data_IF_715327089388
#
_entry.id   IF_715327089388
#
_cell.length_a   1.000
_cell.length_b   1.000
_cell.length_c   1.000
_cell.angle_alpha   90.00
_cell.angle_beta   90.00
_cell.angle_gamma   90.00
#
_symmetry.space_group_name_H-M   'P 1'
#
loop_
_entity.id
_entity.type
_entity.pdbx_description
1 polymer ?
#
# COMPACT_ATOMS: atom_id res chain seq x y z
N UNK A 1 30.23 21.00 5.81
CA UNK A 1 30.16 19.21 6.24
C UNK A 1 28.77 18.90 6.23
N UNK A 2 28.44 18.11 4.83
CA UNK A 2 27.58 17.51 4.29
C UNK A 2 27.69 16.61 5.50
N UNK A 3 26.42 15.63 6.43
CA UNK A 3 26.44 14.96 7.27
C UNK A 3 25.54 14.01 6.34
N UNK A 4 26.38 12.69 6.10
CA UNK A 4 26.34 11.55 4.97
C UNK A 4 25.02 10.83 5.30
N UNK A 5 24.21 10.86 4.29
CA UNK A 5 22.26 10.40 4.47
C UNK A 5 22.87 9.09 5.09
N UNK A 6 22.58 9.01 5.87
CA UNK A 6 22.13 7.61 6.30
C UNK A 6 21.41 6.38 5.52
N UNK A 7 21.76 5.84 4.81
CA UNK A 7 21.26 4.92 4.46
C UNK A 7 20.76 3.97 5.00
N UNK A 8 19.30 4.25 5.51
CA UNK A 8 18.39 3.14 5.95
C UNK A 8 17.93 2.42 5.28
N UNK A 9 18.18 0.85 5.47
CA UNK A 9 18.03 0.07 5.25
C UNK A 9 16.77 -0.95 5.46
N UNK A 10 16.14 0.20 6.51
CA UNK A 10 15.12 -0.37 6.96
C UNK A 10 13.86 0.70 7.16
N UNK A 11 12.61 0.38 6.96
CA UNK A 11 11.57 0.95 7.01
C UNK A 11 11.36 1.99 8.73
N UNK A 12 11.47 3.27 8.33
CA UNK A 12 11.18 3.52 9.99
C UNK A 12 9.54 3.90 10.34
N UNK A 13 8.62 3.16 11.42
CA UNK A 13 7.77 3.62 11.68
C UNK A 13 7.86 3.52 13.54
N UNK A 14 7.23 4.62 13.86
CA UNK A 14 7.27 5.07 15.24
C UNK A 14 6.10 5.04 15.49
N UNK A 15 5.72 5.13 16.98
CA UNK A 15 4.19 5.15 18.29
C UNK A 15 4.22 7.13 17.82
N UNK A 16 3.24 7.46 17.92
CA UNK A 16 2.72 8.94 17.63
C UNK A 16 0.73 9.23 18.51
N UNK A 17 1.04 9.62 19.33
CA UNK A 17 -0.44 9.45 19.86
C UNK A 17 -1.46 8.36 19.68
N UNK A 18 -0.56 7.09 20.17
CA UNK A 18 -1.33 5.59 20.08
C UNK A 18 -1.69 4.93 18.97
N UNK A 19 -0.63 5.62 17.67
CA UNK A 19 -1.18 5.42 16.21
C UNK A 19 0.83 4.80 15.64
N UNK A 20 0.47 4.06 14.88
CA UNK A 20 1.80 3.77 14.04
C UNK A 20 2.01 4.27 12.84
N UNK A 21 3.20 5.30 13.01
CA UNK A 21 3.15 6.42 11.69
C UNK A 21 4.98 6.40 11.41
N UNK A 22 5.00 7.00 10.01
CA UNK A 22 6.23 6.91 9.55
C UNK A 22 6.11 8.87 9.20
N UNK A 23 7.74 8.93 8.68
CA UNK A 23 7.62 10.61 8.74
C UNK A 23 7.68 10.63 6.75
N UNK A 24 7.63 11.55 5.68
CA UNK A 24 7.77 11.91 4.68
C UNK A 24 9.08 12.26 4.13
N UNK A 25 10.20 12.18 5.10
CA UNK A 25 11.85 12.43 5.65
C UNK A 25 12.22 10.49 4.97
N UNK A 26 11.74 9.87 6.17
CA UNK A 26 11.85 8.27 6.38
C UNK A 26 10.91 7.86 5.02
N UNK A 27 10.39 8.03 4.44
CA UNK A 27 9.90 7.43 3.30
C UNK A 27 10.58 7.59 2.17
N UNK A 28 11.13 9.15 1.56
CA UNK A 28 11.99 9.75 0.79
C UNK A 28 13.45 8.88 1.20
N UNK A 29 13.59 8.86 2.17
CA UNK A 29 14.94 8.23 2.31
C UNK A 29 15.12 6.26 1.72
N UNK A 30 14.17 5.79 2.02
CA UNK A 30 14.15 4.28 1.80
C UNK A 30 13.56 4.17 0.25
N UNK A 31 12.78 4.98 0.08
CA UNK A 31 12.30 4.65 -1.52
C UNK A 31 12.83 5.42 -2.33
N UNK A 32 14.64 6.10 -2.30
CA UNK A 32 15.89 7.01 -3.03
C UNK A 32 15.01 8.12 -3.52
N UNK A 33 14.17 8.72 -3.07
CA UNK A 33 13.04 9.95 -3.77
C UNK A 33 13.80 10.77 -2.84
N UNK A 34 13.93 11.99 -3.54
CA UNK A 34 13.74 13.62 -3.12
C UNK A 34 12.79 13.67 -1.92
N UNK A 35 13.21 14.65 -1.09
CA UNK A 35 11.91 14.50 -0.10
C UNK A 35 11.03 16.02 -0.16
N UNK A 36 11.50 16.90 -0.95
CA UNK A 36 10.67 17.78 -1.94
C UNK A 36 9.66 16.75 -3.06
N UNK A 37 9.85 15.88 -3.67
CA UNK A 37 9.25 15.38 -4.51
C UNK A 37 7.83 14.03 -3.52
N UNK A 38 8.21 13.47 -2.49
CA UNK A 38 7.54 13.17 -1.49
C UNK A 38 6.57 13.99 -0.95
N UNK A 39 6.88 15.64 -0.52
CA UNK A 39 5.71 16.29 -0.08
C UNK A 39 4.87 16.90 -0.97
N UNK A 40 5.28 17.10 -2.46
CA UNK A 40 4.41 17.24 -3.71
C UNK A 40 3.32 16.39 -3.84
N UNK A 41 3.58 14.79 -3.96
CA UNK A 41 2.97 13.54 -3.98
C UNK A 41 2.18 13.80 -2.50
N UNK A 42 2.35 14.39 -1.62
CA UNK A 42 1.62 14.20 -0.40
C UNK A 42 0.52 15.59 -0.83
N UNK A 43 0.66 16.49 -0.91
CA UNK A 43 0.17 17.87 -1.17
C UNK A 43 -0.94 17.34 -2.43
N UNK A 44 -0.29 16.98 -3.34
CA UNK A 44 -1.32 16.13 -4.24
C UNK A 44 -2.79 15.05 -3.82
N UNK A 45 -1.97 14.28 -3.23
CA UNK A 45 -2.85 12.93 -2.74
C UNK A 45 -4.35 13.93 -1.82
N UNK A 46 -3.82 14.67 -1.04
CA UNK A 46 -4.50 15.57 0.65
C UNK A 46 -5.35 16.21 -0.54
N UNK A 47 -5.15 17.09 -1.49
CA UNK A 47 -6.47 18.01 -2.49
C UNK A 47 -6.93 16.91 -2.82
N UNK A 48 -7.09 16.20 -2.92
CA UNK A 48 -7.97 14.52 -3.67
C UNK A 48 -8.43 14.25 -2.45
N UNK A 49 -8.84 13.93 -1.22
CA UNK A 49 -8.93 13.34 0.07
C UNK A 49 -10.05 14.30 0.47
N UNK A 50 -11.18 13.61 1.04
CA UNK A 50 -12.08 14.26 1.92
C UNK A 50 -11.47 14.93 3.20
N UNK A 51 -12.07 15.72 3.95
CA UNK A 51 -11.76 16.48 5.13
C UNK A 51 -11.15 16.11 6.28
N UNK A 52 -12.30 14.83 6.26
CA UNK A 52 -11.97 13.95 7.90
C UNK A 52 -11.07 12.86 7.17
N UNK A 53 -10.76 12.56 6.22
CA UNK A 53 -9.82 11.21 6.08
C UNK A 53 -8.28 11.91 6.12
N UNK A 54 -8.38 13.45 5.35
CA UNK A 54 -7.22 14.10 5.43
C UNK A 54 -6.63 14.29 6.90
N UNK A 55 -7.47 15.02 7.94
CA UNK A 55 -7.18 14.87 9.20
C UNK A 55 -6.38 14.16 10.20
N UNK A 56 -7.11 12.83 9.87
CA UNK A 56 -6.36 11.73 10.64
C UNK A 56 -5.44 11.16 10.53
N UNK A 57 -5.28 11.25 8.97
CA UNK A 57 -4.17 10.49 8.37
C UNK A 57 -2.65 11.50 7.89
N UNK A 58 -3.02 12.62 7.45
CA UNK A 58 -1.64 13.41 7.16
C UNK A 58 -1.67 14.67 8.03
N UNK A 59 -0.45 14.34 9.46
CA UNK A 59 -0.68 15.01 10.23
C UNK A 59 0.81 16.00 10.07
N UNK A 60 0.36 17.39 9.76
CA UNK A 60 1.71 18.19 9.15
C UNK A 60 2.43 18.79 10.10
N UNK A 61 4.22 18.74 10.15
CA UNK A 61 4.59 18.77 10.64
C UNK A 61 6.56 19.63 10.42
N UNK A 62 6.99 19.67 11.47
CA UNK A 62 8.63 20.23 10.96
C UNK A 62 9.82 19.12 11.99
N UNK A 63 10.89 19.47 11.29
CA UNK A 63 12.00 19.25 11.44
C UNK A 63 13.36 20.00 11.15
N UNK A 64 14.03 20.09 12.10
CA UNK A 64 15.32 21.05 11.65
C UNK A 64 16.70 20.43 11.31
N UNK A 65 16.92 21.21 10.32
CA UNK A 65 18.32 20.54 9.73
C UNK A 65 19.44 21.90 9.78
N UNK A 66 20.49 21.15 9.51
CA UNK A 66 21.64 21.74 9.42
C UNK A 66 21.79 23.40 8.47
N UNK A 67 22.15 24.62 8.87
CA UNK A 67 22.00 25.35 7.82
C UNK A 67 23.34 24.86 7.18
N UNK A 68 23.59 25.03 5.66
CA UNK A 68 24.68 25.04 5.05
C UNK A 68 25.98 25.93 5.01
N UNK A 69 25.36 27.46 5.16
CA UNK A 69 25.99 28.22 5.85
C UNK A 69 26.80 28.31 6.93
N UNK A 70 26.41 27.56 7.68
CA UNK A 70 26.07 27.83 9.20
C UNK A 70 25.30 28.46 10.44
N UNK A 71 25.27 28.75 10.97
CA UNK A 71 24.21 29.26 12.46
C UNK A 71 22.84 28.57 12.49
N UNK A 72 21.80 29.11 12.98
CA UNK A 72 20.81 28.52 13.26
C UNK A 72 20.16 27.48 12.80
N UNK A 73 20.11 26.02 12.63
CA UNK A 73 19.02 25.53 11.89
C UNK A 73 17.85 25.60 11.39
N UNK A 74 17.02 24.90 10.03
CA UNK A 74 16.63 26.00 9.56
C UNK A 74 15.09 24.83 9.54
N UNK A 75 14.20 25.64 10.01
CA UNK A 75 12.62 24.00 10.66
C UNK A 75 12.41 24.51 9.01
N UNK A 76 12.43 22.80 8.83
CA UNK A 76 11.91 22.42 7.54
C UNK A 76 10.44 21.79 7.37
N UNK A 77 9.38 21.68 6.97
CA UNK A 77 8.27 21.20 6.75
C UNK A 77 8.17 19.33 6.50
N UNK A 78 7.66 18.62 7.30
CA UNK A 78 7.35 17.17 6.71
C UNK A 78 6.29 16.74 6.92
N UNK A 79 5.74 15.90 6.73
CA UNK A 79 4.55 14.90 6.97
C UNK A 79 4.87 13.95 7.79
N UNK A 80 3.81 13.83 9.10
CA UNK A 80 3.92 12.00 9.68
C UNK A 80 2.51 11.53 9.17
N UNK A 81 2.44 10.05 8.72
CA UNK A 81 1.38 9.70 7.72
C UNK A 81 1.64 8.61 8.36
N UNK A 82 -0.40 8.35 8.66
CA UNK A 82 -0.83 6.53 8.76
C UNK A 82 -0.21 5.61 8.08
N UNK A 83 -0.24 4.52 8.52
CA UNK A 83 0.13 3.56 7.34
C UNK A 83 -1.23 3.84 6.15
N UNK A 84 -2.33 3.99 6.46
CA UNK A 84 -3.19 4.34 5.25
C UNK A 84 -2.82 5.48 4.60
N UNK A 85 -2.43 6.64 5.19
CA UNK A 85 -1.51 7.99 4.62
C UNK A 85 -0.47 7.53 3.29
N UNK A 86 0.49 6.53 3.88
CA UNK A 86 1.57 5.83 3.39
C UNK A 86 1.64 5.15 2.18
N UNK A 87 0.37 4.17 1.92
CA UNK A 87 0.09 3.63 1.04
C UNK A 87 -0.56 4.52 0.03
N UNK A 88 -0.99 5.46 -0.18
CA UNK A 88 -1.49 6.17 -1.11
C UNK A 88 -0.33 6.84 -1.26
N UNK A 89 0.77 7.32 -0.89
CA UNK A 89 1.88 7.65 -1.16
C UNK A 89 2.72 6.65 -2.32
N UNK A 90 2.85 5.55 -1.71
CA UNK A 90 3.97 4.61 -2.09
C UNK A 90 3.51 3.93 -3.23
N UNK A 91 1.81 3.89 -3.63
CA UNK A 91 1.33 3.30 -4.66
C UNK A 91 1.97 3.53 -5.88
N UNK A 92 2.13 5.03 -6.17
CA UNK A 92 2.91 5.79 -7.34
C UNK A 92 3.87 5.37 -7.58
N UNK A 93 4.99 4.91 -6.36
CA UNK A 93 5.95 4.55 -6.60
C UNK A 93 6.82 3.34 -7.63
N UNK A 94 7.14 3.32 -8.70
CA UNK A 94 7.65 1.89 -9.48
C UNK A 94 8.82 1.63 -9.42
N UNK A 95 9.50 0.32 -9.90
CA UNK A 95 10.70 -0.30 -9.69
C UNK A 95 11.04 -1.44 -9.75
N UNK A 96 12.31 -1.83 -10.15
CA UNK A 96 12.39 -2.82 -9.97
C UNK A 96 12.51 -3.19 -8.25
N UNK A 97 12.92 -2.27 -7.41
CA UNK A 97 12.83 -2.88 -6.34
C UNK A 97 11.44 -1.89 -5.36
N UNK A 98 10.84 -1.60 -5.72
CA UNK A 98 9.73 -0.72 -5.56
C UNK A 98 8.49 -1.57 -4.58
N UNK A 99 8.42 -2.93 -5.23
CA UNK A 99 7.68 -4.07 -4.77
C UNK A 99 7.63 -4.22 -3.15
N UNK A 100 9.35 -4.46 -3.19
CA UNK A 100 9.85 -5.41 -2.07
C UNK A 100 9.56 -3.82 -0.79
N UNK A 101 10.25 -3.18 -1.32
CA UNK A 101 9.91 -1.93 -0.09
C UNK A 101 8.24 -1.50 0.33
N UNK A 102 7.54 -1.72 -0.82
CA UNK A 102 6.18 -1.70 0.02
C UNK A 102 5.98 -2.56 0.90
N UNK A 103 6.15 -4.24 0.53
CA UNK A 103 6.33 -5.04 1.51
C UNK A 103 6.77 -4.98 2.99
N UNK A 104 8.28 -4.34 3.15
CA UNK A 104 8.61 -4.23 4.46
C UNK A 104 8.71 -3.17 5.07
N UNK A 105 7.67 -2.07 4.60
CA UNK A 105 7.15 -0.79 5.04
C UNK A 105 5.94 -1.39 6.09
N UNK A 106 4.68 -2.16 4.95
CA UNK A 106 3.53 -2.86 5.62
C UNK A 106 4.03 -3.74 6.62
N UNK A 107 5.25 -4.58 6.82
CA UNK A 107 5.30 -5.43 7.82
C UNK A 107 5.68 -4.42 9.43
N UNK A 108 6.65 -3.37 8.75
CA UNK A 108 7.20 -2.24 10.13
C UNK A 108 5.93 -1.91 10.56
N UNK A 109 4.60 -1.59 9.99
CA UNK A 109 3.44 -0.88 10.50
C UNK A 109 2.87 -2.05 11.22
N UNK A 110 2.60 -3.49 10.64
CA UNK A 110 2.26 -4.12 11.15
C UNK A 110 2.49 -4.41 12.62
N UNK A 111 4.24 -4.46 12.71
CA UNK A 111 4.87 -4.89 14.03
C UNK A 111 4.47 -3.60 15.43
N UNK A 112 4.59 -2.62 15.07
CA UNK A 112 4.06 -1.74 15.84
C UNK A 112 2.58 -1.63 16.29
N UNK A 113 1.96 -1.74 15.39
CA UNK A 113 0.39 -2.08 15.58
C UNK A 113 0.29 -2.99 16.60
N UNK A 114 0.82 -4.17 16.30
CA UNK A 114 0.87 -5.60 17.42
C UNK A 114 1.41 -5.01 18.63
N UNK A 115 2.47 -4.21 18.97
CA UNK A 115 2.77 -3.53 19.81
C UNK A 115 2.05 -2.61 20.49
N UNK A 116 1.73 -2.13 19.97
CA UNK A 116 0.46 -0.89 20.99
C UNK A 116 -0.87 -1.59 21.60
N UNK A 117 -1.10 -3.18 20.99
CA UNK A 117 -2.30 -3.34 21.19
C UNK A 117 -1.87 -4.53 22.13
N UNK A 118 -1.30 -4.23 23.21
CA UNK A 118 -0.86 -5.59 24.81
C UNK A 118 -1.85 -6.11 24.97
N UNK A 119 -1.45 -7.49 24.83
CA UNK A 119 -2.47 -8.51 25.52
C UNK A 119 -3.48 -9.29 25.78
N UNK A 120 -4.43 -8.85 24.67
CA UNK A 120 -6.05 -8.38 24.45
C UNK A 120 -6.28 -9.45 23.44
N UNK A 121 -5.82 -9.42 22.84
CA UNK A 121 -6.90 -9.89 21.30
C UNK A 121 -6.93 -10.82 20.70
N UNK A 122 -5.97 -12.00 21.21
CA UNK A 122 -6.03 -13.34 20.62
C UNK A 122 -7.88 -14.59 20.50
N UNK A 123 -8.63 -13.80 21.17
CA UNK A 123 -9.74 -14.02 21.13
C UNK A 123 -11.14 -13.67 20.37
N UNK A 124 -10.68 -12.16 19.96
CA UNK A 124 -11.95 -11.82 19.33
C UNK A 124 -11.35 -10.73 17.71
N UNK A 125 -9.62 -10.85 17.42
CA UNK A 125 -8.87 -10.71 16.35
C UNK A 125 -9.39 -11.40 14.89
N UNK A 126 -9.72 -10.90 13.71
CA UNK A 126 -10.31 -11.97 12.83
C UNK A 126 -8.92 -12.45 12.16
N UNK A 127 -8.80 -13.61 12.18
CA UNK A 127 -7.43 -14.20 11.82
C UNK A 127 -7.29 -13.46 10.54
N UNK A 128 -5.57 -14.19 10.03
CA UNK A 128 -5.16 -13.62 8.57
C UNK A 128 -5.77 -14.54 7.68
N UNK A 129 -6.03 -15.69 7.88
CA UNK A 129 -7.09 -16.52 7.17
C UNK A 129 -8.33 -15.96 6.53
N UNK A 130 -8.91 -15.55 7.36
CA UNK A 130 -10.32 -14.63 7.38
C UNK A 130 -9.73 -13.29 6.30
N UNK A 131 -9.22 -13.14 6.41
CA UNK A 131 -8.46 -11.77 5.59
C UNK A 131 -8.04 -11.77 4.61
N UNK A 132 -7.16 -13.40 4.22
CA UNK A 132 -6.80 -13.43 2.96
C UNK A 132 -7.87 -14.21 1.85
N UNK A 133 -8.61 -14.75 2.53
CA UNK A 133 -9.95 -15.41 1.83
C UNK A 133 -10.87 -13.94 1.62
N UNK A 134 -11.01 -13.01 2.48
CA UNK A 134 -11.35 -11.94 1.85
C UNK A 134 -11.36 -11.45 0.58
N UNK A 135 -9.73 -10.95 0.99
CA UNK A 135 -9.11 -10.12 -0.05
C UNK A 135 -9.38 -10.85 -1.64
N UNK A 136 -8.72 -12.38 -1.43
CA UNK A 136 -9.15 -13.36 -3.14
C UNK A 136 -10.40 -12.76 -3.19
N UNK A 137 -11.32 -13.35 -2.63
CA UNK A 137 -13.28 -13.23 -3.17
C UNK A 137 -12.87 -11.61 -3.36
N UNK A 138 -12.96 -11.13 -3.21
CA UNK A 138 -12.94 -9.88 -3.54
C UNK A 138 -12.12 -9.14 -4.64
N UNK A 139 -11.12 -9.67 -5.00
CA UNK A 139 -10.30 -9.92 -6.49
C UNK A 139 -10.23 -10.25 -7.76
N UNK A 140 -11.42 -11.71 -7.58
CA UNK A 140 -12.02 -12.62 -7.50
C UNK A 140 -13.19 -11.70 -8.53
N UNK A 141 -13.86 -11.20 -7.72
CA UNK A 141 -15.10 -10.46 -8.10
C UNK A 141 -14.98 -9.43 -8.83
N UNK A 142 -14.14 -8.30 -8.85
CA UNK A 142 -13.65 -7.54 -9.75
C UNK A 142 -12.41 -8.13 -11.09
N UNK A 143 -12.26 -9.32 -10.89
CA UNK A 143 -11.65 -9.94 -12.09
C UNK A 143 -12.48 -10.55 -13.06
N UNK A 144 -13.47 -11.14 -12.56
CA UNK A 144 -14.90 -11.67 -13.41
C UNK A 144 -15.65 -10.50 -14.12
N UNK A 145 -16.13 -9.10 -13.30
CA UNK A 145 -16.41 -8.24 -14.07
C UNK A 145 -15.76 -8.11 -15.08
N UNK A 146 -14.23 -7.69 -15.01
CA UNK A 146 -13.27 -7.29 -16.21
C UNK A 146 -13.25 -8.24 -17.36
N UNK A 147 -12.95 -9.53 -16.60
CA UNK A 147 -13.14 -10.64 -17.92
C UNK A 147 -14.38 -10.90 -18.77
N UNK A 148 -15.52 -10.57 -18.15
CA UNK A 148 -16.36 -10.77 -18.61
C UNK A 148 -16.79 -9.40 -19.94
N UNK A 149 -16.36 -8.39 -19.34
CA UNK A 149 -16.57 -7.59 -20.27
C UNK A 149 -15.35 -7.40 -21.64
N UNK A 150 -14.02 -8.11 -21.44
CA UNK A 150 -13.77 -8.78 -21.98
C UNK A 150 -13.91 -9.77 -23.44
N UNK A 151 -14.70 -10.87 -22.39
CA UNK A 151 -15.29 -11.83 -23.82
C UNK A 151 -17.00 -11.52 -24.12
N UNK A 152 -17.55 -10.40 -23.66
CA UNK A 152 -18.83 -10.28 -24.22
C UNK A 152 -18.23 -9.18 -25.45
N UNK A 153 -17.41 -8.07 -25.17
CA UNK A 153 -17.48 -6.63 -25.75
C UNK A 153 -16.24 -6.61 -26.78
N UNK A 154 -14.78 -6.87 -25.89
CA UNK A 154 -13.84 -6.73 -26.01
C UNK A 154 -13.23 -7.94 -27.23
N UNK A 155 -13.20 -8.96 -26.93
CA UNK A 155 -12.80 -9.83 -27.84
C UNK A 155 -13.36 -10.14 -28.80
N UNK A 156 -14.55 -9.69 -28.82
CA UNK A 156 -15.27 -9.87 -30.43
C UNK A 156 -14.92 -8.80 -31.41
N UNK A 157 -14.62 -7.87 -30.65
CA UNK A 157 -14.11 -6.60 -31.80
C UNK A 157 -13.10 -6.74 -32.24
N UNK A 158 -12.09 -7.53 -31.54
CA UNK A 158 -10.92 -7.62 -31.73
C UNK A 158 -10.27 -8.39 -33.11
N UNK A 159 -11.83 -9.86 -32.72
CA UNK A 159 -11.21 -10.54 -33.58
C UNK A 159 -12.06 -10.12 -35.10
N UNK A 160 -13.18 -8.86 -34.93
CA UNK A 160 -13.85 -9.22 -36.18
C UNK A 160 -12.77 -8.01 -37.13
N UNK A 161 -11.61 -7.51 -36.10
CA UNK A 161 -10.41 -6.22 -36.92
C UNK A 161 -9.23 -7.09 -36.93
N UNK A 162 -9.71 -8.61 -36.95
CA UNK A 162 -8.36 -9.54 -37.16
C UNK A 162 -7.44 -9.15 -36.49
N UNK A 163 -7.33 -8.87 -35.20
CA UNK A 163 -6.17 -8.29 -34.37
C UNK A 163 -5.14 -9.08 -33.93
N UNK A 164 -4.03 -9.11 -33.93
CA UNK A 164 -3.05 -10.27 -33.98
C UNK A 164 -3.07 -10.56 -32.74
N UNK A 165 -3.55 -9.72 -31.73
CA UNK A 165 -3.38 -9.84 -30.08
C UNK A 165 -4.41 -10.62 -29.39
N UNK A 166 -5.70 -11.00 -30.29
CA UNK A 166 -7.14 -11.22 -29.46
C UNK A 166 -6.65 -12.57 -29.00
N UNK A 167 -6.17 -13.41 -29.87
CA UNK A 167 -5.84 -15.25 -29.03
C UNK A 167 -4.71 -15.26 -27.79
N UNK A 168 -3.80 -14.07 -27.68
CA UNK A 168 -2.95 -14.10 -26.65
C UNK A 168 -3.26 -13.43 -25.55
N UNK A 169 -4.27 -12.30 -25.69
CA UNK A 169 -5.38 -11.58 -24.46
C UNK A 169 -6.07 -12.89 -24.34
N UNK A 170 -6.69 -13.31 -24.94
CA UNK A 170 -7.89 -14.40 -24.15
C UNK A 170 -7.40 -15.66 -23.75
N UNK A 171 -6.52 -16.20 -24.10
CA UNK A 171 -5.50 -16.77 -23.03
C UNK A 171 -4.88 -16.65 -21.75
N UNK A 172 -4.49 -14.90 -21.87
CA UNK A 172 -4.15 -15.01 -20.45
C UNK A 172 -5.48 -14.24 -19.50
N UNK A 173 -6.06 -13.76 -20.11
CA UNK A 173 -7.70 -13.82 -19.13
C UNK A 173 -8.17 -15.04 -18.82
N UNK A 174 -8.11 -16.35 -19.51
CA UNK A 174 -8.16 -17.80 -19.15
C UNK A 174 -7.54 -18.20 -17.92
N UNK A 175 -6.55 -18.14 -18.10
CA UNK A 175 -5.08 -18.45 -17.07
C UNK A 175 -5.54 -17.65 -16.45
N UNK A 176 -5.48 -16.13 -15.73
CA UNK A 176 -5.87 -15.20 -14.72
C UNK A 176 -7.23 -16.14 -14.05
N UNK A 177 -7.94 -16.57 -14.84
CA UNK A 177 -9.68 -16.76 -14.10
C UNK A 177 -9.51 -18.15 -13.07
N UNK A 178 -8.68 -19.21 -14.33
CA UNK A 178 -8.59 -20.71 -14.02
C UNK A 178 -7.73 -20.34 -12.51
N UNK A 179 -5.97 -19.52 -11.93
CA UNK A 179 -5.31 -19.00 -11.30
C UNK A 179 -5.88 -18.59 -9.78
N UNK A 180 -6.67 -17.46 -9.81
CA UNK A 180 -7.48 -16.98 -9.29
C UNK A 180 -8.58 -17.62 -8.66
N UNK A 181 -9.45 -18.74 -9.46
CA UNK A 181 -10.66 -19.67 -9.09
C UNK A 181 -9.23 -20.77 -7.98
N UNK A 182 -8.28 -21.41 -8.42
CA UNK A 182 -7.49 -21.99 -7.48
C UNK A 182 -6.70 -21.52 -6.28
N UNK A 183 -6.65 -20.01 -6.13
CA UNK A 183 -6.20 -19.67 -5.03
C UNK A 183 -7.41 -19.32 -4.08
N UNK A 184 -8.38 -18.92 -4.62
CA UNK A 184 -9.77 -18.48 -4.20
C UNK A 184 -10.14 -19.91 -2.87
N UNK A 185 -10.07 -20.95 -3.79
CA UNK A 185 -10.48 -22.56 -3.12
C UNK A 185 -9.36 -22.78 -2.16
N UNK A 186 -8.19 -22.87 -2.56
CA UNK A 186 -7.18 -22.82 -1.84
C UNK A 186 -7.04 -21.80 -0.58
N UNK A 187 -7.24 -20.63 -0.42
CA UNK A 187 -7.54 -19.67 0.30
C UNK A 187 -8.83 -19.93 1.50
N UNK A 188 -10.19 -19.98 0.99
CA UNK A 188 -11.08 -20.20 1.75
C UNK A 188 -11.04 -21.85 2.35
N UNK A 189 -10.54 -22.58 1.74
CA UNK A 189 -10.33 -24.33 2.37
C UNK A 189 -9.75 -24.32 3.54
N UNK A 190 -8.65 -23.09 4.18
CA UNK A 190 -8.01 -22.48 5.58
C UNK A 190 -8.82 -22.00 6.52
N UNK A 191 -10.46 -21.77 5.87
CA UNK A 191 -11.10 -21.49 7.25
C UNK A 191 -11.41 -22.18 7.74
N UNK A 192 -11.25 -22.19 9.44
CA UNK A 192 -11.88 -22.57 10.39
C UNK A 192 -13.14 -22.85 10.79
N UNK A 193 -13.94 -24.00 11.34
CA UNK A 193 -15.19 -23.59 11.63
C UNK A 193 -15.32 -22.37 12.36
N UNK A 194 -16.33 -21.46 12.13
CA UNK A 194 -16.82 -20.44 12.99
C UNK A 194 -16.11 -19.03 12.66
N UNK A 195 -15.24 -19.27 11.03
CA UNK A 195 -14.60 -18.07 10.63
C UNK A 195 -15.43 -17.56 9.57
N UNK A 196 -15.03 -16.14 8.63
CA UNK A 196 -15.47 -15.90 7.15
C UNK A 196 -15.33 -14.67 6.81
N UNK A 197 -14.77 -15.02 5.36
CA UNK A 197 -13.93 -14.08 4.54
C UNK A 197 -14.98 -12.75 5.03
N UNK A 198 -13.76 -11.82 5.75
CA UNK A 198 -14.40 -10.78 6.22
C UNK A 198 -13.16 -9.84 6.76
N UNK A 199 -13.35 -8.60 6.08
CA UNK A 199 -12.05 -7.55 7.42
C UNK A 199 -13.35 -6.51 8.32
N UNK A 200 -12.61 -6.40 9.46
CA UNK A 200 -13.29 -5.52 10.44
C UNK A 200 -14.15 -5.95 11.24
#
# INVERSE_FOLDING_TARGET
>A
MNAPAIQNHSPEVSIHDGKAVTTSLAVAHYFQKTHDNVLKKIRSVIAECEEEYRLVNFNETSYTRGNPNGGVGISTPMFELTRDAFVLIVMGFTGKKALQWKIDYINAFNKMEAALSGATQVANSISQEEKDAYNINALVTHYMVMFDAWRYQIEPALRKIESPIAGRLQDRFKDGYIFLKNVEKSLNSKLLPGQSARIR
#
